data_IF_289091071808
#
_entry.id   IF_289091071808
#
_cell.length_a   1.000
_cell.length_b   1.000
_cell.length_c   1.000
_cell.angle_alpha   90.00
_cell.angle_beta   90.00
_cell.angle_gamma   90.00
#
_symmetry.space_group_name_H-M   'P 1'
#
loop_
_entity.id
_entity.type
_entity.pdbx_description
1 polymer ?
#
# COMPACT_ATOMS: atom_id res chain seq x y z
N UNK A 1 -19.79 9.25 -3.67
CA UNK A 1 -20.61 8.83 -3.00
C UNK A 1 -21.56 7.47 -3.44
N UNK A 2 -21.18 6.00 -3.42
CA UNK A 2 -22.51 5.64 -4.08
C UNK A 2 -23.43 5.55 -2.88
N UNK A 3 -25.12 5.87 -3.61
CA UNK A 3 -25.85 5.80 -2.81
C UNK A 3 -26.45 4.49 -2.34
N UNK A 4 -26.06 4.17 -1.23
CA UNK A 4 -26.45 2.46 -0.76
C UNK A 4 -27.98 2.00 -0.72
N UNK A 5 -28.82 3.43 -0.90
CA UNK A 5 -30.44 3.15 -1.61
C UNK A 5 -30.57 2.35 -3.18
N UNK A 6 -29.52 2.80 -3.54
CA UNK A 6 -29.75 2.86 -5.12
C UNK A 6 -29.35 1.51 -5.65
N UNK A 7 -30.48 0.66 -5.94
CA UNK A 7 -30.74 -1.20 -6.46
C UNK A 7 -30.03 -0.92 -7.72
N UNK A 8 -29.10 -2.28 -7.56
CA UNK A 8 -28.07 -2.58 -8.94
C UNK A 8 -28.50 -4.24 -9.33
N UNK A 9 -28.46 -4.13 -10.46
CA UNK A 9 -28.34 -5.77 -10.79
C UNK A 9 -26.78 -6.25 -10.21
N UNK A 10 -26.06 -5.86 -9.70
CA UNK A 10 -24.92 -6.42 -9.63
C UNK A 10 -24.88 -7.89 -8.39
N UNK A 11 -24.34 -8.60 -8.75
CA UNK A 11 -24.01 -9.95 -7.90
C UNK A 11 -23.30 -9.82 -7.36
N UNK A 12 -23.18 -9.73 -6.10
CA UNK A 12 -22.18 -10.49 -5.24
C UNK A 12 -21.34 -11.56 -4.95
N UNK A 13 -19.85 -11.51 -4.64
CA UNK A 13 -19.37 -12.84 -4.94
C UNK A 13 -18.15 -12.54 -3.43
N UNK A 14 -17.67 -13.65 -2.80
CA UNK A 14 -16.79 -13.39 -2.03
C UNK A 14 -15.53 -14.57 -1.74
N UNK A 15 -14.63 -14.70 -1.85
CA UNK A 15 -13.36 -15.76 -1.84
C UNK A 15 -12.65 -15.65 -0.70
N UNK A 16 -12.82 -16.93 -0.23
CA UNK A 16 -12.56 -16.82 1.51
C UNK A 16 -11.74 -18.46 1.05
N UNK A 17 -10.64 -18.41 2.11
CA UNK A 17 -10.42 -20.42 2.84
C UNK A 17 -11.98 -21.25 2.57
N UNK A 18 -12.68 -20.51 3.40
CA UNK A 18 -14.33 -21.63 3.42
C UNK A 18 -14.88 -21.59 2.10
N UNK A 19 -14.88 -20.51 1.03
CA UNK A 19 -14.91 -20.47 -0.02
C UNK A 19 -14.14 -20.15 -1.08
N UNK A 20 -13.32 -21.35 -1.60
CA UNK A 20 -12.19 -20.44 -2.52
C UNK A 20 -12.12 -20.41 -4.00
N UNK A 21 -13.95 -20.67 -4.35
CA UNK A 21 -14.14 -20.23 -5.61
C UNK A 21 -14.98 -19.50 -5.79
N UNK A 22 -15.31 -18.35 -4.65
CA UNK A 22 -16.34 -17.87 -4.78
C UNK A 22 -17.86 -17.76 -5.18
N UNK A 23 -17.68 -19.51 -5.22
CA UNK A 23 -19.23 -19.70 -5.87
C UNK A 23 -20.77 -19.11 -4.85
N UNK A 24 -21.56 -19.26 -5.46
CA UNK A 24 -23.01 -18.55 -4.36
C UNK A 24 -23.20 -20.20 -3.72
N UNK A 25 -23.59 -19.76 -2.23
CA UNK A 25 -23.71 -20.57 -1.58
C UNK A 25 -22.63 -21.71 -1.86
N UNK A 26 -21.13 -21.10 -1.32
CA UNK A 26 -20.02 -22.13 -1.66
C UNK A 26 -19.24 -21.93 -0.52
N UNK A 27 -19.42 -21.62 0.46
CA UNK A 27 -19.27 -21.36 2.49
C UNK A 27 -19.97 -22.28 3.64
N UNK A 28 -19.17 -22.60 3.74
CA UNK A 28 -19.70 -23.31 5.17
C UNK A 28 -20.38 -23.70 5.77
N UNK A 29 -20.40 -25.60 4.46
CA UNK A 29 -20.99 -26.56 4.52
C UNK A 29 -21.42 -27.29 5.60
N UNK A 30 -20.49 -27.27 6.85
CA UNK A 30 -20.42 -27.64 7.85
C UNK A 30 -21.67 -27.92 8.93
N UNK A 31 -22.76 -26.71 8.39
CA UNK A 31 -23.55 -26.51 9.11
C UNK A 31 -23.48 -25.55 10.51
N UNK A 32 -24.34 -25.09 11.35
CA UNK A 32 -24.02 -24.11 12.12
C UNK A 32 -22.89 -24.03 13.34
N UNK A 33 -22.42 -22.83 13.82
CA UNK A 33 -21.39 -22.88 14.45
C UNK A 33 -20.05 -23.56 14.01
N UNK A 34 -19.94 -24.32 12.77
CA UNK A 34 -19.04 -25.26 12.49
C UNK A 34 -17.67 -24.06 11.78
N UNK A 35 -16.46 -24.41 11.43
CA UNK A 35 -15.86 -24.02 10.48
C UNK A 35 -15.01 -25.11 9.88
N UNK A 36 -14.96 -25.21 8.82
CA UNK A 36 -14.38 -26.38 7.74
C UNK A 36 -12.66 -26.19 7.81
N UNK A 37 -12.46 -25.01 7.14
CA UNK A 37 -11.72 -24.53 6.33
C UNK A 37 -10.87 -23.02 6.69
N UNK A 38 -10.79 -21.81 7.93
CA UNK A 38 -10.95 -21.19 8.34
C UNK A 38 -9.58 -20.10 7.69
N UNK A 39 -8.34 -21.05 7.25
CA UNK A 39 -7.11 -20.33 6.63
C UNK A 39 -7.07 -20.98 5.54
N UNK A 40 -5.89 -20.57 4.87
CA UNK A 40 -5.11 -21.37 3.54
C UNK A 40 -3.44 -21.31 3.99
N UNK A 41 -2.90 -22.61 4.03
CA UNK A 41 -1.81 -22.95 4.33
C UNK A 41 -0.60 -22.55 3.12
N UNK A 42 0.16 -21.46 3.45
CA UNK A 42 0.72 -21.09 2.14
C UNK A 42 2.53 -21.67 2.78
N UNK A 43 2.99 -22.89 2.27
CA UNK A 43 4.47 -23.06 2.27
C UNK A 43 5.48 -22.18 1.76
N UNK A 44 6.85 -22.32 2.45
CA UNK A 44 7.61 -21.38 1.80
C UNK A 44 8.21 -21.93 0.32
N UNK A 45 7.91 -20.85 -0.30
CA UNK A 45 8.37 -20.47 -1.70
C UNK A 45 6.87 -21.18 -2.94
N UNK A 46 5.66 -21.32 -1.91
CA UNK A 46 4.31 -21.40 -2.46
C UNK A 46 3.82 -20.17 -3.02
N UNK A 47 3.24 -20.43 -4.44
CA UNK A 47 2.04 -19.34 -4.74
C UNK A 47 1.05 -19.74 -4.81
N UNK A 48 0.04 -19.26 -4.18
CA UNK A 48 -1.42 -19.57 -3.91
C UNK A 48 -2.46 -18.54 -4.89
N UNK A 49 -3.24 -19.40 -5.28
CA UNK A 49 -4.50 -18.35 -5.77
C UNK A 49 -5.59 -18.10 -4.85
N UNK A 50 -6.18 -17.08 -4.88
CA UNK A 50 -6.57 -16.33 -3.58
C UNK A 50 -7.91 -15.79 -4.62
N UNK A 51 -8.27 -15.26 -5.68
CA UNK A 51 -9.46 -14.89 -6.72
C UNK A 51 -9.09 -15.70 -8.16
N UNK A 52 -9.71 -16.25 -8.56
CA UNK A 52 -10.06 -16.37 -9.82
C UNK A 52 -11.33 -16.73 -10.59
N UNK A 53 -11.40 -15.63 -11.16
CA UNK A 53 -13.27 -15.15 -11.83
C UNK A 53 -13.05 -14.49 -13.00
N UNK A 54 -13.80 -14.67 -13.58
CA UNK A 54 -14.65 -14.11 -15.38
C UNK A 54 -15.34 -12.87 -14.68
N UNK A 55 -15.10 -12.19 -15.64
CA UNK A 55 -15.73 -10.50 -15.56
C UNK A 55 -17.04 -10.39 -16.30
N UNK A 56 -17.46 -9.42 -16.80
CA UNK A 56 -17.13 -7.89 -15.83
C UNK A 56 -17.53 -7.93 -14.42
N UNK A 57 -17.02 -7.33 -13.31
CA UNK A 57 -16.97 -6.82 -12.47
C UNK A 57 -15.80 -6.14 -10.94
N UNK A 58 -16.07 -6.23 -10.19
CA UNK A 58 -15.18 -5.32 -9.38
C UNK A 58 -15.04 -6.08 -7.64
N UNK A 59 -13.17 -5.81 -7.69
CA UNK A 59 -13.24 -6.50 -6.39
C UNK A 59 -13.67 -4.72 -5.62
N UNK A 60 -14.22 -5.20 -4.28
CA UNK A 60 -14.65 -3.72 -3.40
C UNK A 60 -14.15 -3.94 -2.22
N UNK A 61 -13.30 -4.78 -1.46
CA UNK A 61 -12.66 -4.98 -0.14
C UNK A 61 -11.74 -6.46 -0.51
N UNK A 62 -10.89 -5.67 0.46
CA UNK A 62 -10.05 -7.08 1.09
C UNK A 62 -9.51 -7.11 2.23
N UNK A 63 -9.98 -8.13 2.86
CA UNK A 63 -9.06 -8.37 4.43
C UNK A 63 -8.25 -9.47 4.90
N UNK A 64 -7.49 -9.57 5.41
CA UNK A 64 -6.34 -10.11 5.84
C UNK A 64 -6.08 -10.03 7.07
N UNK A 65 -5.35 -11.40 7.99
CA UNK A 65 -4.99 -11.70 9.05
C UNK A 65 -3.38 -13.00 8.84
N UNK A 66 -3.54 -13.41 10.30
CA UNK A 66 -2.83 -14.21 10.64
C UNK A 66 -1.41 -13.62 9.91
N UNK A 67 -0.24 -14.70 8.90
CA UNK A 67 1.29 -13.93 8.54
C UNK A 67 0.53 -12.88 7.72
N UNK A 68 0.82 -11.48 7.87
CA UNK A 68 0.60 -10.36 7.16
C UNK A 68 2.08 -9.56 7.14
N UNK A 69 2.76 -10.28 7.21
CA UNK A 69 4.67 -9.54 7.07
C UNK A 69 5.06 -9.46 5.42
N UNK A 70 6.03 -9.27 5.83
CA UNK A 70 6.76 -8.30 4.34
C UNK A 70 7.24 -9.78 3.45
N UNK A 71 7.35 -10.80 4.11
CA UNK A 71 7.34 -12.20 3.33
C UNK A 71 6.48 -12.51 2.06
N UNK A 72 5.13 -12.28 2.46
CA UNK A 72 4.19 -11.99 1.67
C UNK A 72 3.86 -11.42 0.69
N UNK A 73 4.14 -11.96 -0.68
CA UNK A 73 3.99 -10.85 -2.11
C UNK A 73 2.28 -11.17 -2.52
N UNK A 74 1.79 -10.00 -2.53
CA UNK A 74 0.50 -10.18 -3.47
C UNK A 74 0.95 -9.20 -4.95
N UNK A 75 0.26 -10.40 -5.33
CA UNK A 75 0.00 -10.00 -7.19
C UNK A 75 -1.70 -9.80 -7.47
N UNK A 76 -1.67 -8.61 -8.70
CA UNK A 76 -2.82 -8.81 -8.99
C UNK A 76 -2.95 -8.50 -10.78
N UNK A 77 -3.72 -9.52 -11.51
CA UNK A 77 -3.66 -9.79 -12.52
C UNK A 77 -5.43 -9.22 -13.13
N UNK A 78 -5.10 -8.16 -13.74
CA UNK A 78 -6.82 -8.11 -14.65
C UNK A 78 -6.62 -7.87 -16.47
N UNK A 79 -7.41 -8.84 -16.64
CA UNK A 79 -7.97 -9.20 -17.96
C UNK A 79 -7.23 -10.13 -19.09
N UNK A 80 -6.68 -11.15 -18.02
CA UNK A 80 -5.48 -11.68 -18.53
C UNK A 80 -3.94 -11.25 -19.03
N UNK A 81 -3.50 -9.74 -18.77
CA UNK A 81 -2.61 -9.60 -18.76
C UNK A 81 -1.52 -10.39 -18.38
N UNK A 82 0.05 -10.34 -18.83
CA UNK A 82 0.86 -11.58 -18.70
C UNK A 82 1.51 -10.75 -17.45
N UNK A 83 1.60 -9.33 -16.91
CA UNK A 83 2.45 -9.23 -15.90
C UNK A 83 1.32 -8.38 -15.09
N UNK A 84 1.57 -8.43 -13.70
CA UNK A 84 0.68 -7.92 -12.69
C UNK A 84 0.56 -6.55 -12.69
N UNK A 85 -0.22 -5.99 -12.64
CA UNK A 85 -0.90 -4.54 -12.24
C UNK A 85 -0.61 -4.13 -10.93
N UNK A 86 -0.79 -5.21 -9.95
CA UNK A 86 -0.22 -4.85 -9.03
C UNK A 86 0.79 -6.15 -7.92
N UNK A 87 2.08 -5.72 -7.63
CA UNK A 87 2.98 -6.49 -7.11
C UNK A 87 3.70 -5.83 -5.76
N UNK A 88 3.47 -6.04 -4.72
CA UNK A 88 4.14 -5.37 -3.23
C UNK A 88 3.95 -6.59 -2.29
N UNK A 89 4.99 -6.62 -1.41
CA UNK A 89 4.88 -7.18 -0.38
C UNK A 89 3.54 -6.51 0.51
N UNK A 90 2.96 -7.99 1.05
CA UNK A 90 1.77 -7.10 1.64
C UNK A 90 1.42 -6.19 2.75
N UNK A 91 2.28 -6.22 3.60
CA UNK A 91 3.05 -5.19 4.82
C UNK A 91 3.27 -3.78 4.05
N UNK A 92 3.52 -3.80 3.13
CA UNK A 92 3.98 -2.44 2.01
C UNK A 92 2.68 -1.95 1.17
N UNK A 93 2.00 -2.58 1.36
CA UNK A 93 0.92 -2.83 0.35
C UNK A 93 -0.57 -2.02 1.47
N UNK A 94 -0.23 -2.65 2.49
CA UNK A 94 -1.14 -1.83 3.84
C UNK A 94 -0.44 -0.83 4.41
N UNK A 95 0.57 -0.37 3.93
CA UNK A 95 1.35 0.24 4.66
C UNK A 95 2.63 -0.04 6.29
N UNK A 96 2.22 -1.61 6.68
CA UNK A 96 2.48 -1.93 7.54
C UNK A 96 4.22 -2.46 7.86
N UNK A 97 4.75 -1.66 6.67
CA UNK A 97 6.58 -2.24 6.24
C UNK A 97 7.46 -2.42 7.51
N UNK A 98 7.33 -1.66 8.67
CA UNK A 98 7.89 -1.85 9.89
C UNK A 98 7.15 -2.67 11.17
N UNK A 99 5.89 -2.36 10.85
CA UNK A 99 5.47 -3.34 11.75
C UNK A 99 5.61 -4.41 12.68
N UNK A 100 6.13 -5.52 11.58
CA UNK A 100 6.50 -6.84 11.95
C UNK A 100 7.85 -6.78 12.72
N UNK A 101 8.75 -5.95 12.39
CA UNK A 101 9.83 -5.80 13.53
C UNK A 101 9.72 -4.82 15.10
N UNK A 102 8.53 -4.44 14.73
CA UNK A 102 8.92 -2.99 15.52
C UNK A 102 7.43 -2.99 16.48
N UNK A 103 6.54 -4.02 16.35
CA UNK A 103 5.23 -4.30 17.43
C UNK A 103 5.53 -3.99 18.65
N UNK A 104 4.66 -3.42 19.24
CA UNK A 104 4.41 -3.06 20.36
C UNK A 104 5.15 -4.68 21.33
N UNK A 105 5.16 -4.18 22.61
CA UNK A 105 5.74 -5.20 23.70
C UNK A 105 3.77 -6.24 23.53
N UNK A 106 3.18 -5.98 22.92
CA UNK A 106 2.05 -6.26 23.33
C UNK A 106 1.82 -7.32 21.66
N UNK A 107 2.81 -7.01 20.92
CA UNK A 107 2.35 -7.50 19.56
C UNK A 107 1.07 -6.79 18.62
N UNK A 108 0.72 -5.72 19.00
CA UNK A 108 -0.16 -4.65 18.55
C UNK A 108 0.77 -4.12 17.18
N UNK A 109 0.22 -3.97 16.05
CA UNK A 109 0.37 -3.00 14.94
C UNK A 109 -0.57 -1.66 15.54
N UNK A 110 0.54 -0.60 14.84
CA UNK A 110 -0.05 0.66 14.69
C UNK A 110 -1.25 0.89 13.91
N UNK A 111 -2.17 2.02 14.49
CA UNK A 111 -3.48 2.00 13.64
C UNK A 111 -3.89 2.78 12.72
N UNK A 112 -3.67 2.31 11.28
CA UNK A 112 -3.86 3.23 10.44
C UNK A 112 -5.38 3.05 9.99
N UNK A 113 -6.14 4.36 9.91
CA UNK A 113 -7.05 4.58 10.29
C UNK A 113 -7.74 5.66 8.87
N UNK A 114 -7.82 5.04 7.84
CA UNK A 114 -8.15 5.53 6.40
C UNK A 114 -9.35 5.68 5.72
N UNK A 115 -9.51 5.90 4.62
CA UNK A 115 -10.91 5.48 3.65
C UNK A 115 -10.43 4.78 3.08
N UNK A 116 -9.62 4.19 2.79
CA UNK A 116 -8.80 3.68 1.79
C UNK A 116 -7.99 2.33 2.14
N UNK A 117 -7.51 2.59 3.28
CA UNK A 117 -6.66 1.36 4.36
C UNK A 117 -7.27 1.47 5.59
N UNK A 118 -7.73 0.33 6.58
CA UNK A 118 -7.13 0.26 7.53
C UNK A 118 -6.82 -1.12 7.95
N UNK A 119 -5.57 -0.37 9.32
CA UNK A 119 -5.17 -1.50 10.18
C UNK A 119 -5.59 -1.65 11.42
N UNK A 120 -5.89 -2.45 11.74
CA UNK A 120 -6.60 -2.68 13.01
C UNK A 120 -5.42 -3.51 13.67
N UNK A 121 -5.11 -3.41 15.47
CA UNK A 121 -4.45 -3.42 16.47
C UNK A 121 -3.97 -5.10 16.16
N UNK A 122 -5.11 -5.53 16.06
CA UNK A 122 -4.91 -7.42 15.88
C UNK A 122 -4.64 -7.40 14.77
N UNK A 123 -4.05 -6.96 13.73
CA UNK A 123 -3.34 -7.21 12.33
C UNK A 123 -4.22 -7.84 11.68
N UNK A 124 -5.72 -6.78 11.42
CA UNK A 124 -6.45 -6.52 10.70
C UNK A 124 -6.51 -5.87 9.54
N UNK A 125 -5.70 -6.19 8.44
CA UNK A 125 -5.20 -5.64 7.21
C UNK A 125 -7.16 -5.43 6.40
N UNK A 126 -7.18 -4.17 5.71
CA UNK A 126 -8.11 -3.94 5.09
C UNK A 126 -8.21 -3.21 3.97
N UNK A 127 -8.17 -3.36 2.77
CA UNK A 127 -8.59 -2.40 1.41
C UNK A 127 -9.77 -2.32 0.91
N UNK A 128 -10.10 -0.53 0.77
CA UNK A 128 -11.10 -0.33 0.30
C UNK A 128 -10.92 0.00 -1.16
N UNK A 129 -9.71 0.41 -1.89
CA UNK A 129 -9.50 0.35 -3.15
C UNK A 129 -10.60 -0.80 -4.13
N UNK A 130 -11.39 0.52 -5.18
CA UNK A 130 -12.32 0.02 -5.86
C UNK A 130 -11.48 -0.77 -7.12
N UNK A 131 -11.13 -2.28 -7.46
CA UNK A 131 -10.33 -2.22 -8.63
C UNK A 131 -11.95 -3.00 -9.62
N UNK A 132 -11.86 -2.52 -10.43
CA UNK A 132 -12.87 -3.12 -11.42
C UNK A 132 -11.73 -3.75 -12.59
N UNK A 133 -12.21 -4.81 -13.06
CA UNK A 133 -11.79 -5.48 -14.03
C UNK A 133 -13.02 -5.95 -15.33
N UNK A 134 -12.57 -6.08 -16.72
CA UNK A 134 -13.76 -6.35 -17.96
C UNK A 134 -13.79 -7.78 -18.45
N UNK A 135 -12.72 -8.45 -18.18
CA UNK A 135 -12.91 -9.63 -18.60
C UNK A 135 -12.39 -10.93 -17.37
N UNK A 136 -11.47 -10.51 -16.90
CA UNK A 136 -10.99 -11.53 -16.01
C UNK A 136 -9.94 -10.41 -14.60
N UNK A 137 -10.29 -11.29 -13.47
CA UNK A 137 -9.55 -11.00 -12.34
C UNK A 137 -8.71 -12.37 -11.64
N UNK A 138 -7.50 -12.26 -11.41
CA UNK A 138 -6.42 -13.03 -10.71
C UNK A 138 -5.87 -12.72 -9.82
N UNK A 139 -6.16 -12.78 -8.10
CA UNK A 139 -5.33 -12.62 -6.89
C UNK A 139 -4.47 -13.96 -6.51
N UNK A 140 -3.28 -13.45 -6.74
CA UNK A 140 -2.12 -14.55 -6.06
C UNK A 140 -1.46 -14.25 -4.96
N UNK A 141 -0.70 -14.72 -3.43
CA UNK A 141 -0.16 -14.68 -2.92
C UNK A 141 0.96 -15.61 -2.85
N UNK A 142 2.38 -14.84 -3.01
CA UNK A 142 3.62 -15.39 -2.91
C UNK A 142 4.18 -15.78 -1.65
N UNK A 143 4.35 -17.11 -1.20
CA UNK A 143 5.31 -16.39 0.54
C UNK A 143 6.62 -17.01 0.07
N UNK A 144 7.60 -15.84 0.36
CA UNK A 144 8.66 -15.63 0.05
C UNK A 144 9.95 -16.10 1.09
N UNK A 145 9.48 -16.36 2.25
CA UNK A 145 9.76 -16.74 3.56
C UNK A 145 10.07 -18.05 3.58
N UNK A 146 11.15 -18.60 4.79
CA UNK A 146 11.83 -19.74 4.57
C UNK A 146 10.68 -20.48 5.71
N UNK A 147 9.25 -20.50 6.11
CA UNK A 147 8.52 -21.20 6.92
C UNK A 147 7.40 -20.65 6.11
N UNK A 148 6.63 -21.95 6.31
CA UNK A 148 5.30 -22.13 6.31
C UNK A 148 4.05 -21.28 6.88
N UNK A 149 3.51 -20.29 6.61
CA UNK A 149 2.46 -19.60 6.90
C UNK A 149 0.98 -19.83 6.76
N UNK A 150 0.34 -19.01 7.75
CA UNK A 150 -1.24 -19.33 7.31
C UNK A 150 -2.04 -18.02 6.98
N UNK A 151 -2.67 -17.79 6.34
CA UNK A 151 -3.49 -16.44 5.53
C UNK A 151 -4.56 -16.84 5.81
N UNK A 152 -5.65 -15.95 6.55
CA UNK A 152 -6.79 -15.62 6.84
C UNK A 152 -7.15 -14.76 5.69
N UNK A 153 -8.46 -14.76 5.29
CA UNK A 153 -8.81 -13.93 3.90
C UNK A 153 -10.06 -13.76 4.04
N UNK A 154 -11.06 -12.84 3.40
CA UNK A 154 -11.63 -12.94 2.90
C UNK A 154 -11.60 -11.37 1.39
N UNK A 155 -12.12 -11.91 0.32
CA UNK A 155 -12.31 -10.46 -0.72
C UNK A 155 -13.31 -10.85 -0.63
N UNK A 156 -14.13 -9.40 -1.30
CA UNK A 156 -15.20 -9.37 -1.63
C UNK A 156 -15.28 -8.40 -2.81
N UNK A 157 -15.99 -8.56 -3.69
CA UNK A 157 -16.52 -7.83 -5.30
C UNK A 157 -18.35 -8.26 -5.94
N UNK A 158 -18.42 -7.69 -6.62
CA UNK A 158 -19.55 -8.35 -7.48
C UNK A 158 -19.01 -8.35 -8.69
N UNK A 159 -20.00 -9.20 -10.01
CA UNK A 159 -20.13 -9.01 -11.41
C UNK A 159 -21.17 -7.72 -11.78
N UNK A 160 -21.08 -6.86 -12.56
CA UNK A 160 -21.46 -5.82 -11.88
C UNK A 160 -20.91 -5.40 -13.89
N UNK A 161 -21.42 -4.16 -14.37
CA UNK A 161 -21.36 -3.77 -15.57
C UNK A 161 -19.82 -2.99 -15.03
N UNK A 162 -18.71 -2.12 -16.17
CA UNK A 162 -17.86 -1.58 -16.17
C UNK A 162 -17.84 -0.55 -17.41
N UNK A 163 -17.74 0.52 -16.66
CA UNK A 163 -18.02 1.55 -17.92
C UNK A 163 -16.58 1.62 -18.89
N UNK A 164 -16.72 1.90 -20.24
CA UNK A 164 -15.16 1.35 -20.86
C UNK A 164 -14.24 2.94 -20.67
N UNK A 165 -14.56 3.72 -19.81
CA UNK A 165 -13.20 5.20 -19.33
C UNK A 165 -12.75 4.40 -18.03
N UNK A 166 -12.84 3.31 -17.56
CA UNK A 166 -12.66 2.84 -15.99
C UNK A 166 -10.75 2.83 -16.23
N UNK A 167 -10.12 3.01 -15.36
CA UNK A 167 -8.72 3.03 -14.70
C UNK A 167 -8.54 1.29 -14.33
N UNK A 168 -7.85 0.57 -14.57
CA UNK A 168 -7.25 -0.53 -13.64
C UNK A 168 -6.72 0.07 -12.62
N UNK A 169 -6.78 -0.76 -11.34
CA UNK A 169 -5.68 -0.30 -10.15
C UNK A 169 -4.94 -1.36 -10.23
N UNK A 170 -3.47 0.05 -9.61
CA UNK A 170 -1.63 -0.61 -9.93
C UNK A 170 -1.50 -0.06 -8.94
N UNK A 171 -0.68 -1.01 -8.37
CA UNK A 171 0.39 -0.55 -6.66
C UNK A 171 1.60 -1.57 -7.38
N UNK A 172 2.55 -0.28 -7.27
CA UNK A 172 4.31 -0.92 -7.17
C UNK A 172 4.90 -0.65 -5.71
N UNK A 173 5.48 -1.56 -5.03
CA UNK A 173 6.71 -1.44 -4.48
C UNK A 173 8.02 -1.03 -4.56
N UNK A 174 8.60 -0.15 -3.88
CA UNK A 174 9.96 0.04 -4.01
C UNK A 174 10.75 0.67 -2.66
N UNK A 175 12.20 -0.07 -2.35
CA UNK A 175 12.84 0.62 -1.24
C UNK A 175 14.62 0.91 -2.33
N UNK A 176 14.74 1.54 -0.84
CA UNK A 176 16.04 1.93 -0.98
C UNK A 176 16.73 1.94 0.43
N UNK A 177 17.59 1.24 0.69
CA UNK A 177 18.00 0.69 2.43
C UNK A 177 19.74 1.10 2.31
N UNK A 178 20.22 1.94 2.89
CA UNK A 178 19.78 3.45 2.61
C UNK A 178 19.93 4.06 1.17
N UNK A 179 18.74 5.48 0.98
CA UNK A 179 18.85 6.04 -0.25
C UNK A 179 20.07 7.08 -0.34
N UNK A 180 20.94 6.75 -1.77
CA UNK A 180 22.29 7.23 -1.66
C UNK A 180 21.99 9.12 -1.46
N UNK A 181 22.90 9.36 -0.74
CA UNK A 181 23.34 10.93 -0.57
C UNK A 181 23.19 11.78 -1.40
N UNK A 182 22.26 12.74 -1.31
CA UNK A 182 22.69 13.81 -2.81
C UNK A 182 21.43 13.56 -3.79
N UNK A 183 20.87 11.99 -3.58
CA UNK A 183 19.74 11.46 -4.62
C UNK A 183 18.71 11.57 -4.11
N UNK A 184 17.41 12.26 -4.41
CA UNK A 184 16.25 11.40 -4.43
C UNK A 184 15.71 10.00 -4.84
N UNK A 185 14.81 9.71 -3.83
CA UNK A 185 14.62 8.43 -3.94
C UNK A 185 13.11 8.29 -4.99
N UNK A 186 12.77 7.43 -5.64
CA UNK A 186 12.11 7.33 -6.78
C UNK A 186 10.92 6.47 -5.99
N UNK A 187 9.64 6.97 -5.60
CA UNK A 187 8.60 6.63 -5.19
C UNK A 187 7.63 6.05 -6.68
N UNK A 188 7.67 6.17 -7.91
CA UNK A 188 7.29 5.25 -9.15
C UNK A 188 7.40 6.10 -10.32
N UNK A 189 7.91 5.37 -10.62
CA UNK A 189 8.37 6.14 -12.38
C UNK A 189 8.38 4.91 -13.46
N UNK A 190 8.16 5.27 -14.96
CA UNK A 190 8.23 3.92 -15.96
C UNK A 190 6.76 3.84 -16.64
N UNK A 191 6.12 4.89 -15.07
CA UNK A 191 4.25 4.78 -15.78
C UNK A 191 3.94 5.03 -17.56
N UNK A 192 3.24 4.37 -18.35
CA UNK A 192 3.20 4.81 -19.87
C UNK A 192 1.70 4.41 -20.01
N UNK A 193 0.99 5.03 -20.37
CA UNK A 193 -0.44 5.75 -20.73
C UNK A 193 -1.17 6.55 -19.73
N UNK A 194 -2.58 6.68 -19.67
CA UNK A 194 -3.79 7.57 -19.48
C UNK A 194 -3.92 6.93 -17.85
N UNK A 195 -4.11 8.04 -16.84
CA UNK A 195 -4.25 7.42 -15.78
C UNK A 195 -4.37 8.58 -14.63
N UNK A 196 -4.43 8.10 -13.51
CA UNK A 196 -4.27 8.93 -12.14
C UNK A 196 -3.40 8.35 -11.20
N UNK A 197 -2.82 9.32 -10.50
CA UNK A 197 -2.25 8.66 -9.11
C UNK A 197 -2.83 8.76 -8.09
N UNK A 198 -2.95 8.05 -6.95
CA UNK A 198 -4.25 8.43 -6.11
C UNK A 198 -3.49 7.82 -4.49
N UNK A 199 -2.06 7.84 -5.05
CA UNK A 199 -1.36 7.57 -3.38
C UNK A 199 -0.11 6.80 -3.32
N UNK A 200 0.17 6.92 -2.35
CA UNK A 200 1.81 6.20 -1.65
C UNK A 200 1.35 5.85 -0.14
N UNK A 201 1.87 5.04 0.44
CA UNK A 201 2.44 4.74 1.57
C UNK A 201 3.71 4.84 1.84
N UNK A 202 4.25 5.41 3.22
CA UNK A 202 6.20 5.45 2.80
C UNK A 202 6.22 5.20 4.56
N UNK A 203 7.15 4.22 4.49
CA UNK A 203 8.18 3.83 6.09
C UNK A 203 9.44 4.42 5.60
N UNK A 204 9.78 5.33 6.66
CA UNK A 204 11.31 5.98 6.86
C UNK A 204 11.53 5.59 8.12
N UNK A 205 12.88 5.27 7.90
CA UNK A 205 14.17 5.26 8.71
C UNK A 205 15.51 5.91 8.94
N UNK A 206 15.49 6.88 10.12
CA UNK A 206 16.54 7.84 10.52
C UNK A 206 17.64 6.90 10.83
N UNK A 207 18.85 6.87 9.91
CA UNK A 207 19.91 6.19 9.98
C UNK A 207 20.94 6.52 10.54
N UNK A 208 20.84 8.04 11.26
CA UNK A 208 21.55 8.95 11.73
C UNK A 208 20.74 9.63 13.18
N UNK A 209 21.21 11.21 13.39
CA UNK A 209 20.78 12.11 14.27
C UNK A 209 19.64 12.51 13.77
N UNK A 210 18.38 12.53 14.13
CA UNK A 210 17.11 13.15 13.20
C UNK A 210 17.68 14.50 12.25
N UNK A 211 18.00 15.72 12.90
CA UNK A 211 17.97 16.91 12.23
C UNK A 211 17.19 17.40 11.34
N UNK A 212 16.05 17.40 11.96
CA UNK A 212 14.63 17.69 10.98
C UNK A 212 14.68 17.23 9.78
N UNK A 213 14.36 15.89 9.79
CA UNK A 213 14.42 14.73 8.31
C UNK A 213 13.62 14.94 7.45
N UNK A 214 12.69 16.00 7.55
CA UNK A 214 11.38 16.17 6.60
C UNK A 214 11.50 17.12 5.31
N UNK A 215 12.79 17.66 5.69
CA UNK A 215 13.36 18.95 4.78
C UNK A 215 13.23 18.27 3.01
N UNK A 216 13.06 17.12 2.95
CA UNK A 216 12.38 16.38 1.75
C UNK A 216 11.53 17.20 0.79
N UNK A 217 12.16 17.18 -0.57
CA UNK A 217 10.92 17.63 -1.25
C UNK A 217 10.28 16.36 -2.20
N UNK A 218 8.46 17.11 -2.24
CA UNK A 218 8.15 15.97 -2.72
C UNK A 218 7.49 16.58 -4.46
N UNK A 219 8.42 16.02 -5.84
CA UNK A 219 7.97 16.17 -7.08
C UNK A 219 7.62 15.06 -7.77
N UNK A 220 6.69 15.51 -8.56
CA UNK A 220 5.30 15.13 -9.40
C UNK A 220 5.66 16.09 -10.79
N UNK A 221 6.49 14.73 -11.94
CA UNK A 221 6.42 15.11 -13.05
C UNK A 221 4.74 14.36 -13.55
N UNK A 222 4.13 15.22 -14.44
CA UNK A 222 3.13 14.77 -15.50
C UNK A 222 3.65 14.42 -17.15
N UNK A 223 3.40 13.63 -17.24
CA UNK A 223 3.52 13.70 -19.03
C UNK A 223 4.99 13.70 -19.46
N UNK A 224 5.58 14.59 -20.11
CA UNK A 224 6.62 14.70 -20.52
C UNK A 224 7.57 16.07 -19.61
N UNK A 225 6.98 16.11 -18.57
CA UNK A 225 7.39 17.41 -17.40
C UNK A 225 9.17 17.06 -17.87
N UNK A 226 9.65 18.40 -18.00
CA UNK A 226 11.17 18.28 -17.63
C UNK A 226 11.53 18.80 -16.22
N UNK A 227 10.80 19.88 -15.80
CA UNK A 227 10.51 20.19 -14.31
C UNK A 227 9.36 20.02 -13.75
N UNK A 228 9.03 19.81 -12.52
CA UNK A 228 7.79 19.11 -11.71
C UNK A 228 6.44 20.12 -11.70
N UNK A 229 5.36 19.69 -12.36
CA UNK A 229 4.35 19.97 -12.17
C UNK A 229 3.50 20.59 -10.93
N UNK A 230 3.93 19.74 -9.63
CA UNK A 230 3.78 19.78 -8.68
C UNK A 230 4.80 19.50 -7.67
N UNK A 231 4.77 20.45 -6.60
CA UNK A 231 5.99 20.27 -5.97
C UNK A 231 6.09 20.54 -4.20
N UNK A 232 5.91 19.95 -3.18
CA UNK A 232 5.91 20.00 -2.19
C UNK A 232 7.57 20.40 -1.15
N UNK A 233 7.73 21.47 -0.71
CA UNK A 233 8.80 21.79 -0.21
C UNK A 233 9.30 21.34 0.74
N UNK A 234 8.35 20.21 1.75
CA UNK A 234 9.13 19.58 2.69
C UNK A 234 8.09 17.78 2.64
N UNK A 235 8.65 16.94 3.19
CA UNK A 235 8.03 15.88 3.23
C UNK A 235 6.70 15.81 4.18
N UNK A 236 6.96 16.70 5.25
CA UNK A 236 5.76 16.73 6.00
C UNK A 236 4.56 17.37 5.48
N UNK A 237 4.78 18.33 4.72
CA UNK A 237 3.88 18.83 3.39
C UNK A 237 3.29 18.47 2.70
N UNK A 238 3.69 17.65 2.08
CA UNK A 238 3.17 16.40 1.06
C UNK A 238 2.26 15.47 1.72
N UNK A 239 2.75 15.00 3.07
CA UNK A 239 1.75 13.99 4.29
C UNK A 239 0.73 14.98 4.68
N UNK A 240 0.54 15.90 4.41
CA UNK A 240 -0.46 17.50 5.33
C UNK A 240 -0.62 16.97 6.61
N UNK A 241 0.85 17.16 7.11
CA UNK A 241 1.55 17.87 8.22
C UNK A 241 2.33 19.24 8.08
N UNK A 242 2.94 19.48 9.23
CA UNK A 242 3.27 20.94 9.14
C UNK A 242 4.60 21.29 10.22
N UNK A 243 5.63 22.29 9.86
CA UNK A 243 6.46 22.06 10.68
C UNK A 243 6.88 20.90 11.56
N UNK A 244 7.83 20.53 10.25
CA UNK A 244 8.69 19.08 11.07
C UNK A 244 7.35 18.02 11.68
N UNK A 245 6.32 17.94 11.91
CA UNK A 245 5.60 17.41 12.12
C UNK A 245 5.19 17.65 13.72
N UNK A 246 5.17 18.74 13.96
CA UNK A 246 4.69 19.41 15.32
C UNK A 246 6.09 19.35 15.87
N UNK A 247 6.93 19.33 15.41
CA UNK A 247 8.53 20.04 15.84
C UNK A 247 8.95 21.15 16.04
N UNK A 248 8.32 21.60 16.20
CA UNK A 248 8.26 23.26 16.99
C UNK A 248 9.02 23.18 17.97
N UNK A 249 9.78 24.44 18.36
CA UNK A 249 10.37 24.85 19.57
C UNK A 249 9.58 24.50 20.84
N UNK A 250 8.33 24.41 20.54
CA UNK A 250 7.43 24.65 21.70
C UNK A 250 7.32 22.73 22.12
N UNK A 251 6.80 22.09 21.36
CA UNK A 251 6.48 20.55 21.16
C UNK A 251 7.00 19.58 21.83
N UNK A 252 8.65 20.15 20.81
CA UNK A 252 9.52 19.07 21.09
C UNK A 252 9.74 17.67 20.49
N UNK A 253 8.53 16.99 20.58
CA UNK A 253 7.97 15.88 20.19
C UNK A 253 7.05 15.74 18.86
N UNK A 254 7.43 14.28 18.46
CA UNK A 254 6.46 14.17 16.85
C UNK A 254 4.68 13.68 17.93
N UNK A 255 4.10 13.61 17.18
CA UNK A 255 2.46 13.19 17.64
C UNK A 255 1.95 12.37 16.04
N UNK A 256 1.71 11.15 16.03
CA UNK A 256 0.50 10.86 15.27
C UNK A 256 -1.00 10.95 15.11
N UNK A 257 -1.03 11.16 13.97
CA UNK A 257 -2.11 11.54 13.52
C UNK A 257 -2.97 10.63 12.05
N UNK A 258 -3.68 10.12 12.27
CA UNK A 258 -4.75 9.45 11.24
C UNK A 258 -6.09 10.29 10.74
N UNK A 259 -5.77 10.97 9.56
CA UNK A 259 -6.93 11.42 8.82
C UNK A 259 -7.62 10.04 7.47
N UNK A 260 -8.53 11.08 6.88
CA UNK A 260 -9.36 10.12 5.61
C UNK A 260 -7.87 9.85 4.79
N UNK A 261 -7.35 11.11 4.45
CA UNK A 261 -6.78 10.58 3.34
C UNK A 261 -5.13 10.78 3.62
N UNK A 262 -4.86 11.13 4.41
CA UNK A 262 -3.67 11.39 5.06
C UNK A 262 -3.27 11.09 6.56
N UNK A 263 -1.91 10.69 6.67
CA UNK A 263 -1.26 10.63 8.50
C UNK A 263 0.41 10.46 8.22
N UNK A 264 0.48 10.44 9.67
CA UNK A 264 1.74 9.89 10.30
C UNK A 264 1.03 8.90 11.61
N UNK A 265 0.78 8.04 11.17
CA UNK A 265 0.12 7.14 12.59
C UNK A 265 1.15 5.97 13.00
N UNK A 266 2.29 6.05 12.96
CA UNK A 266 3.28 4.96 13.55
C UNK A 266 4.38 5.98 14.15
N UNK A 267 5.21 5.69 14.89
CA UNK A 267 6.28 6.37 15.30
C UNK A 267 7.30 5.40 16.39
N UNK A 268 8.18 4.86 16.11
CA UNK A 268 9.43 3.48 16.32
C UNK A 268 10.23 4.28 17.02
N UNK A 269 10.68 4.07 18.22
CA UNK A 269 11.64 4.89 18.81
C UNK A 269 11.42 5.60 19.79
N UNK A 270 12.08 6.57 20.22
CA UNK A 270 11.75 7.90 20.65
C UNK A 270 11.24 8.85 20.29
N UNK A 271 9.87 9.34 20.40
CA UNK A 271 9.22 10.31 19.80
C UNK A 271 9.40 11.90 19.62
N UNK A 272 11.04 12.10 21.22
CA UNK A 272 11.36 13.60 21.26
C UNK A 272 12.04 13.67 19.50
N UNK A 273 11.45 14.98 19.33
CA UNK A 273 12.12 15.64 18.37
C UNK A 273 13.67 16.27 18.17
N UNK A 274 14.11 16.25 16.94
CA UNK A 274 15.84 16.66 16.37
C UNK A 274 17.10 16.11 16.80
N UNK A 275 16.95 15.56 18.08
CA UNK A 275 18.18 14.60 18.93
C UNK A 275 18.61 13.24 18.73
N UNK A 276 17.40 12.55 18.02
CA UNK A 276 17.37 11.09 18.31
C UNK A 276 17.25 10.72 16.99
N UNK A 277 18.55 9.14 17.08
CA UNK A 277 18.84 8.44 15.54
C UNK A 277 18.10 7.44 15.77
N UNK A 278 17.55 6.55 14.67
CA UNK A 278 17.33 5.44 14.81
C UNK A 278 15.76 5.20 14.66
N UNK A 279 14.97 6.56 14.83
CA UNK A 279 13.80 6.57 14.78
C UNK A 279 13.22 5.65 13.26
N UNK A 280 11.81 5.54 13.23
CA UNK A 280 10.68 4.46 12.32
C UNK A 280 9.68 5.27 11.95
N UNK A 281 9.04 5.69 10.67
CA UNK A 281 8.23 6.30 10.61
C UNK A 281 6.75 5.72 10.08
N UNK A 282 5.70 5.64 9.68
CA UNK A 282 5.01 5.27 8.56
C UNK A 282 4.08 6.63 8.61
N UNK A 283 4.05 6.71 6.97
CA UNK A 283 3.17 7.95 6.56
C UNK A 283 2.42 7.02 5.13
N UNK A 284 1.37 7.94 5.17
CA UNK A 284 0.79 7.74 4.15
C UNK A 284 -0.14 9.32 3.44
N UNK A 285 -0.38 9.27 2.32
CA UNK A 285 -1.10 10.04 1.35
C UNK A 285 -1.58 9.69 0.50
N UNK A 286 -3.23 9.69 0.58
CA UNK A 286 -4.32 8.99 -0.31
C UNK A 286 -5.10 10.45 -0.91
N UNK A 287 -4.76 10.54 -2.42
CA UNK A 287 -5.20 11.50 -3.06
C UNK A 287 -6.87 11.19 -3.96
N UNK A 288 -7.54 10.60 -3.12
CA UNK A 288 -9.16 10.53 -3.22
C UNK A 288 -10.02 11.68 -3.77
N UNK A 289 -9.41 13.08 -3.22
CA UNK A 289 -10.06 13.91 -3.25
C UNK A 289 -9.66 14.95 -4.35
N UNK A 290 -8.22 14.39 -4.39
CA UNK A 290 -7.75 15.52 -5.73
C UNK A 290 -6.81 14.49 -6.73
N UNK A 291 -7.14 13.91 -6.96
CA UNK A 291 -6.13 12.62 -7.66
C UNK A 291 -5.35 13.46 -8.80
N UNK A 292 -4.03 12.90 -9.19
CA UNK A 292 -3.23 13.77 -9.95
C UNK A 292 -3.20 13.11 -11.74
N UNK A 293 -4.14 13.60 -12.41
CA UNK A 293 -3.83 12.75 -13.85
C UNK A 293 -3.18 13.25 -14.72
N UNK A 294 -2.96 12.01 -15.14
CA UNK A 294 -1.43 12.41 -16.42
C UNK A 294 -2.30 11.28 -17.51
N UNK A 295 -2.02 11.75 -19.02
CA UNK A 295 -2.39 11.67 -20.35
C UNK A 295 -1.60 10.19 -21.17
N UNK A 296 -0.05 10.91 -20.89
CA UNK A 296 0.91 9.67 -21.23
C UNK A 296 1.93 9.15 -20.52
N UNK A 297 2.20 9.62 -18.76
CA UNK A 297 2.91 9.06 -17.64
C UNK A 297 3.33 9.94 -16.58
N UNK A 298 3.76 9.13 -15.75
CA UNK A 298 3.77 9.76 -14.24
C UNK A 298 5.26 9.05 -13.69
N UNK A 299 5.76 10.52 -12.76
CA UNK A 299 6.79 10.03 -11.73
C UNK A 299 6.59 10.76 -10.83
N UNK A 300 7.03 10.27 -9.37
CA UNK A 300 7.12 10.61 -8.52
C UNK A 300 8.54 10.97 -7.56
N UNK A 301 9.12 11.92 -7.11
CA UNK A 301 10.27 11.39 -6.42
C UNK A 301 10.34 12.20 -4.69
N UNK A 302 10.98 11.74 -3.95
CA UNK A 302 10.47 12.15 -2.58
C UNK A 302 12.43 12.64 -2.34
N UNK A 303 13.12 14.04 -2.01
CA UNK A 303 14.11 13.62 -1.55
C UNK A 303 14.49 13.25 -0.17
N UNK A 304 15.45 12.73 0.29
CA UNK A 304 16.02 12.32 1.47
C UNK A 304 17.07 13.35 2.10
N UNK A 305 16.02 14.42 2.27
CA UNK A 305 16.77 15.68 3.04
C UNK A 305 16.18 16.29 4.43
N UNK A 306 17.43 16.62 5.26
CA UNK A 306 17.61 17.28 6.78
C UNK A 306 17.34 18.53 6.66
N UNK A 307 17.06 19.13 7.57
CA UNK A 307 17.74 20.86 7.58
C UNK A 307 19.27 21.15 7.69
N UNK A 308 19.65 19.95 7.74
CA UNK A 308 21.87 20.40 7.69
C UNK A 308 22.02 20.00 6.21
N UNK A 309 20.98 19.50 5.59
CA UNK A 309 21.49 19.15 4.38
C UNK A 309 21.14 17.65 3.68
N UNK A 310 21.55 16.58 2.46
CA UNK A 310 21.06 15.27 2.24
C UNK A 310 21.82 14.62 3.27
N UNK A 311 20.72 13.45 3.32
CA UNK A 311 20.72 12.25 4.40
C UNK A 311 20.89 10.96 3.31
N UNK A 312 20.93 10.01 4.53
CA UNK A 312 21.20 8.68 4.05
C UNK A 312 20.32 7.92 4.55
N UNK A 313 19.23 7.79 4.49
CA UNK A 313 17.57 7.39 5.73
C UNK A 313 17.32 6.25 4.81
N UNK A 314 16.79 5.17 5.24
CA UNK A 314 15.81 4.12 4.95
C UNK A 314 14.43 4.35 4.43
N UNK A 315 14.49 4.39 3.02
CA UNK A 315 12.85 4.65 2.26
C UNK A 315 12.51 3.05 2.07
N UNK A 316 10.88 2.60 2.38
CA UNK A 316 10.24 2.24 1.50
C UNK A 316 8.73 2.32 1.53
N UNK A 317 8.13 2.10 -0.15
CA UNK A 317 6.92 3.29 -0.29
C UNK A 317 6.24 1.94 -0.87
N UNK A 318 4.93 2.15 -1.32
CA UNK A 318 3.69 1.20 -2.03
C UNK A 318 3.15 2.33 -2.88
N UNK A 319 3.26 2.39 -4.21
CA UNK A 319 2.40 3.58 -4.91
C UNK A 319 1.64 2.95 -4.85
N UNK A 320 0.06 3.92 -5.24
CA UNK A 320 -1.06 3.29 -6.00
C UNK A 320 -1.74 4.43 -7.20
N UNK A 321 -2.17 3.64 -7.89
CA UNK A 321 -2.66 4.63 -9.34
C UNK A 321 -3.75 3.77 -10.07
N UNK A 322 -4.59 4.39 -10.98
CA UNK A 322 -5.23 3.69 -12.06
C UNK A 322 -5.00 4.38 -13.12
N UNK A 323 -4.70 3.24 -14.03
CA UNK A 323 -4.52 3.45 -15.38
C UNK A 323 -5.47 2.19 -16.60
N UNK A 324 -5.12 2.89 -17.76
CA UNK A 324 -5.90 1.94 -19.01
C UNK A 324 -4.69 0.86 -19.28
N UNK A 325 -5.67 -0.35 -19.81
CA UNK A 325 -4.57 -1.21 -20.30
C UNK A 325 -4.57 -1.29 -21.48
N UNK A 326 -3.10 -1.69 -22.45
CA UNK A 326 -1.89 -2.38 -21.73
C UNK A 326 -0.89 -1.54 -20.37
N UNK A 327 -0.44 -2.07 -19.59
CA UNK A 327 0.15 -1.28 -19.22
C UNK A 327 1.62 -1.73 -19.24
N UNK A 328 3.13 -1.13 -18.89
CA UNK A 328 4.07 -1.61 -19.05
C UNK A 328 4.66 -2.32 -17.82
N UNK A 329 5.30 -3.41 -17.72
CA UNK A 329 5.75 -4.60 -16.83
C UNK A 329 6.06 -3.31 -15.28
N UNK A 330 5.27 -4.08 -14.72
CA UNK A 330 6.54 -3.39 -13.20
C UNK A 330 7.88 -3.22 -13.37
N UNK A 331 8.82 -2.53 -12.56
CA UNK A 331 10.05 -3.16 -12.10
C UNK A 331 9.81 -4.26 -11.18
N UNK A 332 10.89 -5.44 -11.43
CA UNK A 332 10.81 -6.11 -10.93
C UNK A 332 11.30 -6.27 -9.46
N UNK A 333 10.36 -6.51 -8.47
CA UNK A 333 10.27 -6.65 -6.92
C UNK A 333 11.91 -7.29 -6.01
N UNK A 334 12.83 -6.32 -6.54
CA UNK A 334 13.81 -6.51 -5.48
C UNK A 334 13.53 -6.91 -4.41
N UNK A 335 13.65 -8.32 -3.56
CA UNK A 335 13.83 -8.49 -2.77
C UNK A 335 15.06 -8.83 -1.85
N UNK A 336 15.21 -7.63 -0.90
CA UNK A 336 15.98 -7.74 0.40
C UNK A 336 15.55 -7.68 1.53
N UNK A 337 15.67 -8.74 2.15
CA UNK A 337 14.93 -8.82 3.16
C UNK A 337 16.19 -7.93 4.63
N UNK A 338 15.88 -6.78 4.26
CA UNK A 338 17.35 -5.84 5.16
C UNK A 338 16.00 -5.17 6.05
N UNK A 339 16.10 -5.48 7.64
CA UNK A 339 16.03 -4.93 8.81
C UNK A 339 17.59 -5.52 9.35
N UNK A 340 18.18 -4.75 9.02
CA UNK A 340 18.93 -4.39 10.41
C UNK A 340 18.65 -4.30 11.53
N UNK A 341 19.11 -5.44 12.68
CA UNK A 341 18.81 -5.23 13.41
C UNK A 341 19.10 -4.49 14.53
#
# INVERSE_FOLDING_TARGET
MKPYCMISNAKTFAFSAENPTGARAGGSKGGDCTKLSPTVAIRAGETVTLVDTDGPGMIQSIWFTGYVGHSFVIRMYWDNCEYPSVEAPISAFFGTAYDENFVDRDGKYAVLNSAQILVAPGRGLNCYWEMPFKKHCRITMENRGEKDQSLYYIITGCHCEVPDEIGYFHASYRQEHPVQKGRSYTIIDGIQGKGQFVGVTLATGMNGNNTCWVEGEARMYIDDDKYPSIHYTGTEDYFCGSYGFGNDVQIKSYQTYSGLYSGMYAIYGDNRAFYNGQQRFLLYRFHVADPIHFETGFRMTLDNMGWTGPRYDDYTSCAYWYQTLPSAPLKPLLFKVFFTK
#
